data_IF_657758227449
#
_entry.id   IF_657758227449
#
_cell.length_a   1.000
_cell.length_b   1.000
_cell.length_c   1.000
_cell.angle_alpha   90.00
_cell.angle_beta   90.00
_cell.angle_gamma   90.00
#
_symmetry.space_group_name_H-M   'P 1'
#
loop_
_entity.id
_entity.type
_entity.pdbx_description
1 polymer ?
#
# COMPACT_ATOMS: atom_id res chain seq x y z
N UNK A 1 8.12 -26.22 15.58
CA UNK A 1 7.83 -24.87 14.29
C UNK A 1 7.98 -25.43 13.00
N UNK A 2 8.64 -26.08 12.59
CA UNK A 2 8.76 -26.83 11.25
C UNK A 2 7.37 -27.82 10.66
N UNK A 3 7.19 -28.30 11.46
CA UNK A 3 5.66 -29.30 11.36
C UNK A 3 4.57 -28.08 11.34
N UNK A 4 4.30 -27.26 12.46
CA UNK A 4 2.93 -26.16 12.20
C UNK A 4 3.10 -25.51 10.87
N UNK A 5 4.35 -25.48 10.56
CA UNK A 5 4.94 -24.14 8.76
C UNK A 5 4.15 -25.37 8.14
N UNK A 6 4.70 -26.65 8.02
CA UNK A 6 4.54 -27.74 6.92
C UNK A 6 3.11 -27.84 6.69
N UNK A 7 1.99 -27.68 7.98
CA UNK A 7 0.92 -28.06 7.74
C UNK A 7 0.27 -26.82 7.57
N UNK A 8 0.36 -25.75 7.86
CA UNK A 8 -0.09 -24.44 7.42
C UNK A 8 0.20 -23.98 6.17
N UNK A 9 1.23 -24.65 5.09
CA UNK A 9 1.44 -24.32 3.85
C UNK A 9 1.03 -25.61 2.80
N UNK A 10 0.44 -26.80 3.77
CA UNK A 10 -0.40 -27.95 3.18
C UNK A 10 -2.10 -27.47 3.12
N UNK A 11 -2.51 -26.43 4.06
CA UNK A 11 -3.85 -26.50 3.95
C UNK A 11 -4.12 -25.38 2.98
N UNK A 12 -2.52 -24.21 2.82
CA UNK A 12 -2.87 -23.01 1.59
C UNK A 12 -2.63 -23.33 0.43
N UNK A 13 -2.04 -24.34 0.19
CA UNK A 13 -1.62 -25.11 -1.11
C UNK A 13 -3.25 -25.23 -1.66
N UNK A 14 -3.97 -25.79 -1.05
CA UNK A 14 -5.44 -26.08 -1.47
C UNK A 14 -6.57 -24.91 -1.44
N UNK A 15 -6.02 -24.13 -0.58
CA UNK A 15 -6.53 -22.55 -0.65
C UNK A 15 -5.86 -21.76 -1.69
N UNK A 16 -4.88 -21.58 -1.98
CA UNK A 16 -4.31 -21.10 -3.15
C UNK A 16 -4.54 -21.82 -4.38
N UNK A 17 -4.69 -23.13 -4.94
CA UNK A 17 -5.22 -23.87 -5.50
C UNK A 17 -6.71 -23.25 -6.20
N UNK A 18 -7.77 -22.92 -5.29
CA UNK A 18 -8.93 -22.55 -5.26
C UNK A 18 -9.27 -21.02 -5.27
N UNK A 19 -8.41 -20.29 -5.01
CA UNK A 19 -8.54 -18.96 -5.05
C UNK A 19 -7.52 -18.28 -6.05
N UNK A 20 -7.08 -18.96 -7.29
CA UNK A 20 -6.51 -18.70 -8.61
C UNK A 20 -5.26 -17.82 -7.91
N UNK A 21 -4.51 -17.71 -6.76
CA UNK A 21 -3.12 -17.42 -6.78
C UNK A 21 -2.00 -17.17 -7.80
N UNK A 22 -1.50 -16.28 -7.90
CA UNK A 22 -0.33 -16.15 -8.92
C UNK A 22 0.70 -17.26 -8.88
N UNK A 23 1.08 -18.05 -9.75
CA UNK A 23 1.78 -19.11 -9.30
C UNK A 23 3.47 -18.89 -8.69
N UNK A 24 3.07 -17.59 -8.59
CA UNK A 24 4.80 -16.54 -8.31
C UNK A 24 4.39 -16.12 -7.26
N UNK A 25 3.26 -16.26 -6.15
CA UNK A 25 2.80 -16.09 -5.01
C UNK A 25 3.98 -16.69 -4.25
N UNK A 26 4.92 -15.51 -2.94
CA UNK A 26 5.50 -16.23 -1.90
C UNK A 26 4.35 -16.51 -0.66
N UNK A 27 4.94 -17.55 0.15
CA UNK A 27 4.21 -17.48 1.52
C UNK A 27 4.90 -17.25 2.32
N UNK A 28 4.80 -16.43 3.05
CA UNK A 28 5.45 -16.13 4.56
C UNK A 28 4.50 -16.41 5.68
N UNK A 29 4.59 -16.83 6.74
CA UNK A 29 4.44 -16.48 8.48
C UNK A 29 4.44 -14.75 9.02
N UNK A 30 3.43 -14.88 9.63
CA UNK A 30 3.21 -13.37 9.93
C UNK A 30 4.34 -12.80 10.67
N UNK A 31 4.73 -13.29 11.57
CA UNK A 31 5.76 -12.95 12.49
C UNK A 31 6.84 -14.41 12.48
N UNK A 32 8.20 -14.26 12.23
CA UNK A 32 9.32 -14.80 12.30
C UNK A 32 10.14 -14.29 13.47
N UNK A 33 10.27 -15.67 14.01
CA UNK A 33 11.64 -15.39 15.20
C UNK A 33 13.01 -16.03 14.95
N UNK A 34 13.88 -15.47 15.05
CA UNK A 34 15.34 -15.63 14.42
C UNK A 34 16.60 -15.24 15.58
N UNK A 35 16.83 -15.75 16.31
CA UNK A 35 18.16 -15.85 17.08
C UNK A 35 17.17 -15.15 18.63
N UNK A 36 15.78 -15.30 18.44
CA UNK A 36 15.24 -14.65 19.99
C UNK A 36 14.52 -12.92 19.15
N UNK A 37 14.85 -12.99 18.35
CA UNK A 37 14.42 -11.63 17.85
C UNK A 37 13.46 -12.10 17.01
N UNK A 38 11.97 -11.40 17.26
CA UNK A 38 10.51 -11.35 16.36
C UNK A 38 10.94 -9.92 15.02
N UNK A 39 10.43 -10.04 14.21
CA UNK A 39 10.28 -9.82 13.21
C UNK A 39 8.52 -9.86 12.66
N UNK A 40 7.85 -8.93 12.22
CA UNK A 40 6.78 -8.53 11.90
C UNK A 40 6.52 -8.59 10.49
N UNK A 41 6.18 -9.93 9.82
CA UNK A 41 6.64 -10.15 7.94
C UNK A 41 5.69 -8.95 7.14
N UNK A 42 4.06 -8.69 8.12
CA UNK A 42 3.65 -7.27 7.31
C UNK A 42 4.28 -5.98 7.40
N UNK A 43 4.44 -5.78 8.56
CA UNK A 43 4.83 -4.30 9.00
C UNK A 43 6.28 -4.12 9.19
N UNK A 44 7.10 -5.28 8.77
CA UNK A 44 8.40 -4.93 8.92
C UNK A 44 9.26 -4.59 10.50
N UNK A 45 7.86 -4.53 11.50
CA UNK A 45 8.19 -4.12 13.05
C UNK A 45 9.30 -5.30 13.85
N UNK A 46 10.12 -5.10 14.40
CA UNK A 46 11.31 -5.34 14.75
C UNK A 46 11.17 -4.99 16.93
N UNK A 47 10.82 -4.16 16.93
CA UNK A 47 10.74 -3.70 18.25
C UNK A 47 10.10 -4.63 19.14
N UNK A 48 10.81 -5.18 20.06
CA UNK A 48 10.00 -6.38 21.01
C UNK A 48 8.86 -5.85 21.70
N UNK A 49 8.82 -4.38 22.10
CA UNK A 49 7.98 -4.56 22.96
C UNK A 49 6.54 -4.02 22.63
N UNK A 50 6.91 -3.95 20.91
CA UNK A 50 5.50 -4.32 20.01
C UNK A 50 4.73 -5.29 19.68
N UNK A 51 5.63 -6.68 20.27
CA UNK A 51 4.65 -7.90 20.28
C UNK A 51 4.05 -8.77 21.42
N UNK A 52 2.77 -8.82 21.83
CA UNK A 52 2.23 -10.06 23.02
C UNK A 52 1.92 -10.89 22.20
N UNK A 53 2.02 -11.56 23.60
CA UNK A 53 1.29 -13.08 23.69
C UNK A 53 -0.52 -13.12 23.60
N UNK A 54 -1.07 -14.16 23.50
CA UNK A 54 -2.48 -14.17 23.49
C UNK A 54 -3.01 -15.47 22.59
N UNK A 55 -4.29 -15.95 23.35
CA UNK A 55 -5.47 -16.85 22.88
C UNK A 55 -4.81 -17.17 21.62
N UNK A 56 -4.64 -18.17 20.63
CA UNK A 56 -5.19 -18.61 19.63
C UNK A 56 -5.39 -19.73 19.20
N UNK A 57 -6.44 -19.56 18.51
CA UNK A 57 -7.76 -20.89 18.01
C UNK A 57 -6.83 -21.64 16.92
N UNK A 58 -6.08 -21.16 15.93
CA UNK A 58 -5.16 -21.54 14.86
C UNK A 58 -3.93 -21.95 15.16
N UNK A 59 -3.22 -21.91 16.48
CA UNK A 59 -1.92 -22.62 17.14
C UNK A 59 -2.52 -24.19 17.94
N UNK A 60 -1.54 -24.91 17.66
CA UNK A 60 -1.90 -26.47 18.70
C UNK A 60 -1.18 -25.48 20.34
N UNK A 61 -0.51 -24.66 20.67
CA UNK A 61 -0.48 -23.83 21.14
C UNK A 61 -1.62 -23.16 21.83
N UNK A 62 -1.71 -22.99 23.10
CA UNK A 62 -2.63 -22.20 23.96
C UNK A 62 -2.65 -20.57 23.71
N UNK A 63 -1.01 -20.61 23.21
CA UNK A 63 -1.07 -18.94 22.91
C UNK A 63 0.07 -18.51 21.94
N UNK A 64 0.22 -17.75 21.13
CA UNK A 64 0.98 -17.32 20.07
C UNK A 64 1.52 -15.34 19.79
N UNK A 65 2.38 -15.47 19.24
CA UNK A 65 2.55 -13.81 19.45
C UNK A 65 1.88 -13.05 18.36
N UNK A 66 1.79 -12.02 18.80
CA UNK A 66 0.95 -11.02 17.72
C UNK A 66 1.53 -9.53 17.39
N UNK A 67 1.57 -8.60 16.62
CA UNK A 67 2.30 -7.84 16.28
C UNK A 67 1.48 -6.66 16.47
N UNK A 68 1.63 -5.66 17.63
CA UNK A 68 0.44 -4.67 18.74
C UNK A 68 0.56 -3.12 17.04
N UNK A 69 1.51 -3.08 16.65
CA UNK A 69 1.51 -2.31 15.29
C UNK A 69 0.31 -2.46 14.40
N UNK A 70 0.27 -3.48 14.17
CA UNK A 70 -0.74 -3.80 13.06
C UNK A 70 -2.31 -4.24 13.73
N UNK A 71 -2.56 -3.79 14.85
CA UNK A 71 -4.01 -4.12 15.90
C UNK A 71 -4.88 -3.78 14.56
N UNK A 72 -4.66 -2.52 14.56
CA UNK A 72 -5.27 -1.32 13.54
C UNK A 72 -5.78 -1.72 12.85
N UNK A 73 -5.13 -2.62 11.41
CA UNK A 73 -5.41 -2.67 10.40
C UNK A 73 -5.84 -4.44 10.35
N UNK A 74 -5.80 -5.33 10.98
CA UNK A 74 -5.64 -6.95 11.47
C UNK A 74 -4.67 -7.40 12.07
N UNK A 75 -5.33 -8.33 13.28
CA UNK A 75 -4.44 -8.88 14.05
C UNK A 75 -3.19 -9.81 13.63
N UNK A 76 -2.20 -9.32 13.47
CA UNK A 76 -0.70 -10.55 12.64
C UNK A 76 -0.23 -11.16 13.45
N UNK A 77 -0.45 -12.31 13.64
CA UNK A 77 -0.16 -13.42 14.54
C UNK A 77 1.09 -14.34 14.01
N UNK A 78 1.90 -14.99 14.74
CA UNK A 78 2.83 -15.88 14.30
C UNK A 78 2.43 -16.83 13.31
N UNK A 79 1.21 -17.46 13.48
CA UNK A 79 0.59 -18.43 13.17
C UNK A 79 -0.41 -18.12 11.44
N UNK A 80 -0.17 -16.37 11.66
CA UNK A 80 -0.94 -15.98 10.30
C UNK A 80 -0.09 -16.41 9.00
N UNK A 81 -0.75 -16.54 7.85
CA UNK A 81 0.16 -16.49 6.53
C UNK A 81 -0.19 -15.12 5.78
N UNK A 82 1.05 -14.58 5.19
CA UNK A 82 1.02 -14.04 4.38
C UNK A 82 1.37 -14.09 3.29
N UNK A 83 0.90 -13.31 1.94
CA UNK A 83 0.56 -14.07 0.46
C UNK A 83 1.09 -12.73 0.17
N UNK A 84 2.57 -12.65 -0.55
CA UNK A 84 2.97 -11.67 -1.34
C UNK A 84 2.85 -12.24 -2.74
N UNK A 85 2.26 -11.60 -3.84
CA UNK A 85 2.34 -12.11 -5.12
C UNK A 85 3.61 -10.94 -5.71
N UNK A 86 4.28 -11.40 -5.93
CA UNK A 86 5.37 -10.46 -6.79
C UNK A 86 4.73 -9.66 -8.07
N UNK A 87 4.38 -8.51 -7.97
CA UNK A 87 4.32 -8.36 -9.19
C UNK A 87 5.10 -8.32 -10.21
N UNK A 88 4.88 -9.29 -11.21
CA UNK A 88 5.44 -8.70 -12.66
C UNK A 88 5.52 -7.22 -13.30
N UNK A 89 6.72 -6.61 -12.84
CA UNK A 89 7.27 -5.33 -13.47
C UNK A 89 6.53 -5.18 -14.95
N UNK A 90 5.10 -5.65 -15.34
CA UNK A 90 4.98 -4.88 -16.36
C UNK A 90 4.46 -3.38 -16.05
N UNK A 91 4.99 -2.60 -16.70
CA UNK A 91 5.05 -0.91 -16.69
C UNK A 91 3.54 -0.65 -17.34
N UNK A 92 3.17 0.19 -16.80
CA UNK A 92 1.45 0.59 -18.31
C UNK A 92 2.67 1.17 -18.83
N UNK A 93 1.78 1.59 -19.93
CA UNK A 93 2.42 1.89 -21.58
C UNK A 93 2.52 3.75 -20.62
N UNK A 94 3.82 3.83 -21.73
CA UNK A 94 3.99 5.60 -20.96
C UNK A 94 3.43 6.37 -22.26
N UNK A 95 2.94 7.57 -21.75
CA UNK A 95 2.35 8.40 -22.07
C UNK A 95 2.48 9.88 -22.25
N UNK A 96 2.87 10.36 -23.80
CA UNK A 96 3.24 11.63 -24.21
C UNK A 96 2.15 12.65 -24.18
N UNK A 97 1.11 12.55 -23.89
CA UNK A 97 -0.04 13.04 -23.78
C UNK A 97 -0.22 13.58 -22.33
N UNK A 98 -1.01 15.13 -22.30
CA UNK A 98 -1.43 16.10 -21.50
C UNK A 98 -2.03 14.57 -21.01
N UNK A 99 -2.33 14.39 -19.00
CA UNK A 99 -2.79 13.58 -18.62
C UNK A 99 -3.65 14.39 -17.63
N UNK A 100 -3.55 15.82 -17.04
CA UNK A 100 -4.12 16.19 -15.72
C UNK A 100 -5.29 17.64 -16.89
N UNK A 101 -6.25 17.76 -16.07
CA UNK A 101 -7.27 19.03 -16.89
C UNK A 101 -7.31 19.58 -15.45
N UNK A 102 -6.73 20.16 -14.73
CA UNK A 102 -6.78 20.67 -13.62
C UNK A 102 -7.10 22.08 -14.01
N UNK A 103 -8.26 22.52 -13.67
CA UNK A 103 -8.21 24.14 -13.60
C UNK A 103 -7.86 25.11 -12.76
N UNK A 104 -7.41 24.98 -11.56
CA UNK A 104 -6.70 25.01 -10.33
C UNK A 104 -5.52 26.17 -10.50
N UNK A 105 -5.82 27.20 -10.78
CA UNK A 105 -4.37 28.52 -10.36
C UNK A 105 -3.87 27.93 -9.13
N UNK A 106 -2.28 27.57 -8.97
CA UNK A 106 -1.90 27.63 -8.35
C UNK A 106 -1.42 29.21 -7.92
N UNK A 107 -1.05 29.34 -6.91
CA UNK A 107 -0.23 30.80 -6.45
C UNK A 107 0.90 30.57 -6.21
N UNK A 108 2.13 31.50 -6.47
CA UNK A 108 3.14 31.25 -6.49
C UNK A 108 4.05 30.34 -6.00
N UNK A 109 3.41 30.83 -4.16
CA UNK A 109 4.12 29.53 -3.11
C UNK A 109 4.01 27.81 -3.49
N UNK A 110 2.34 27.36 -3.86
CA UNK A 110 1.86 26.83 -4.44
C UNK A 110 2.80 25.86 -5.50
N UNK A 111 3.40 27.00 -6.92
CA UNK A 111 3.45 26.26 -7.90
C UNK A 111 4.92 26.18 -7.43
N UNK A 112 5.92 26.74 -6.00
CA UNK A 112 7.25 26.54 -5.95
C UNK A 112 7.21 25.06 -5.18
N UNK A 113 6.51 24.95 -4.27
CA UNK A 113 6.06 24.01 -3.96
C UNK A 113 6.04 22.34 -4.59
N UNK A 114 5.32 22.99 -5.96
CA UNK A 114 4.50 21.96 -6.35
C UNK A 114 6.20 20.98 -7.40
N UNK A 115 6.34 22.39 -7.89
CA UNK A 115 7.80 22.19 -8.57
C UNK A 115 8.99 21.32 -7.47
N UNK A 116 9.47 21.68 -6.44
CA UNK A 116 9.79 20.82 -5.86
C UNK A 116 9.64 19.51 -5.61
N UNK A 117 8.01 19.39 -5.13
CA UNK A 117 7.65 17.78 -5.27
C UNK A 117 8.00 17.22 -6.62
N UNK A 118 8.09 17.75 -7.44
CA UNK A 118 8.54 17.27 -8.55
C UNK A 118 10.02 16.57 -9.20
N UNK A 119 10.76 17.94 -8.60
CA UNK A 119 11.99 17.31 -8.41
C UNK A 119 12.31 16.33 -7.70
N UNK A 120 12.14 16.03 -6.66
CA UNK A 120 12.01 14.69 -5.99
C UNK A 120 11.75 13.28 -6.58
N UNK A 121 10.39 13.67 -7.42
CA UNK A 121 9.87 12.19 -7.77
C UNK A 121 10.76 11.87 -9.45
N UNK A 122 11.11 12.80 -9.86
CA UNK A 122 12.02 12.68 -10.88
C UNK A 122 13.55 11.69 -10.55
N UNK A 123 14.09 12.05 -9.42
CA UNK A 123 15.28 11.14 -9.00
C UNK A 123 14.99 10.18 -9.10
N UNK A 124 16.00 8.94 -9.15
CA UNK A 124 15.94 7.61 -9.29
C UNK A 124 16.23 6.75 -7.84
N UNK A 125 15.66 6.15 -7.66
CA UNK A 125 15.79 5.38 -6.46
C UNK A 125 14.86 5.70 -5.42
N UNK A 126 15.08 4.92 -4.10
CA UNK A 126 13.79 5.25 -2.92
C UNK A 126 13.95 6.65 -2.69
N UNK A 127 13.07 7.74 -1.96
CA UNK A 127 13.71 9.22 -1.85
C UNK A 127 12.27 9.21 -0.97
N UNK A 128 11.96 9.99 0.36
CA UNK A 128 11.33 10.50 0.77
C UNK A 128 11.23 11.89 0.79
N UNK A 129 10.17 12.31 1.07
CA UNK A 129 9.91 14.04 1.00
C UNK A 129 8.52 14.69 1.70
N UNK A 130 8.88 15.08 2.88
CA UNK A 130 7.59 15.72 3.36
C UNK A 130 7.21 17.52 3.16
N UNK A 131 5.60 17.11 2.80
CA UNK A 131 5.26 18.18 2.33
C UNK A 131 4.34 18.68 3.37
N UNK A 132 4.94 19.90 4.20
CA UNK A 132 4.59 20.58 5.40
C UNK A 132 3.78 21.83 4.87
N UNK A 133 2.61 21.63 5.22
CA UNK A 133 1.27 22.81 5.02
C UNK A 133 -0.10 22.70 5.65
N UNK A 134 -0.67 23.81 6.01
CA UNK A 134 -1.44 24.02 6.69
C UNK A 134 -2.97 23.56 6.40
N UNK A 135 -4.56 23.16 7.08
CA UNK A 135 -5.26 22.44 6.42
C UNK A 135 -5.49 23.87 5.45
N UNK A 136 -6.31 23.02 4.00
CA UNK A 136 -7.08 23.86 3.36
C UNK A 136 -5.86 24.60 2.31
N UNK A 137 -4.48 24.52 2.59
CA UNK A 137 -3.96 25.56 1.48
C UNK A 137 -3.16 24.64 0.19
N UNK A 138 -4.24 23.79 -0.28
CA UNK A 138 -4.22 22.75 -1.29
C UNK A 138 -2.88 22.14 -1.86
N UNK A 139 -2.75 21.24 -0.54
CA UNK A 139 -1.50 20.15 -0.80
C UNK A 139 -1.87 19.14 -2.17
N UNK A 140 -3.36 18.90 -2.12
CA UNK A 140 -3.56 18.03 -3.23
C UNK A 140 -3.31 18.88 -4.84
N UNK A 141 -3.74 19.75 -4.64
CA UNK A 141 -3.43 20.49 -6.27
C UNK A 141 -1.85 20.50 -6.12
N UNK A 142 -1.18 20.92 -5.29
CA UNK A 142 0.66 20.54 -5.47
C UNK A 142 1.33 19.34 -6.13
N UNK A 143 0.36 18.13 -5.47
CA UNK A 143 1.24 17.02 -6.28
C UNK A 143 0.75 16.76 -7.24
N UNK A 144 0.00 17.52 -7.84
CA UNK A 144 -1.25 16.61 -9.14
C UNK A 144 0.45 16.80 -10.46
N UNK A 145 1.24 17.85 -10.30
CA UNK A 145 1.97 17.60 -11.35
C UNK A 145 2.95 16.57 -11.16
N UNK A 146 3.03 15.99 -9.89
CA UNK A 146 3.69 14.71 -9.45
C UNK A 146 3.60 13.69 -10.00
N UNK A 147 2.17 13.42 -9.71
CA UNK A 147 1.16 12.24 -10.14
C UNK A 147 1.33 12.36 -11.69
N UNK A 148 1.10 13.00 -12.21
CA UNK A 148 0.97 13.51 -14.04
C UNK A 148 2.29 12.49 -14.73
N UNK A 149 3.38 13.19 -14.20
CA UNK A 149 4.68 12.89 -14.94
C UNK A 149 5.06 10.85 -14.64
N UNK A 150 4.24 11.05 -12.90
CA UNK A 150 5.15 9.31 -12.81
C UNK A 150 4.12 8.44 -13.41
N UNK A 151 2.87 9.04 -13.65
CA UNK A 151 1.58 8.19 -14.26
C UNK A 151 2.32 8.42 -16.48
N UNK A 152 2.60 9.26 -16.79
CA UNK A 152 3.19 9.77 -18.07
C UNK A 152 4.69 8.92 -18.19
N UNK A 153 5.41 8.21 -16.76
CA UNK A 153 6.62 7.46 -17.30
C UNK A 153 5.92 5.97 -17.35
N UNK A 154 4.66 5.30 -17.15
CA UNK A 154 4.06 4.23 -17.04
C UNK A 154 3.87 3.73 -15.37
N UNK A 155 4.95 4.88 -14.70
CA UNK A 155 4.35 4.01 -12.89
C UNK A 155 3.08 3.82 -12.08
N UNK A 156 3.10 3.43 -11.75
CA UNK A 156 2.05 3.52 -10.55
C UNK A 156 2.27 4.43 -9.56
N UNK A 157 0.96 5.07 -9.41
CA UNK A 157 0.54 5.89 -8.11
C UNK A 157 -0.63 5.19 -7.21
N UNK A 158 -0.10 5.63 -5.96
CA UNK A 158 -0.84 5.00 -4.55
C UNK A 158 -0.97 6.23 -3.56
N UNK A 159 -2.24 6.48 -3.23
CA UNK A 159 -2.16 7.59 -2.84
C UNK A 159 -3.14 7.41 -1.08
N UNK A 160 -2.32 7.06 -0.01
CA UNK A 160 -3.12 6.74 0.94
C UNK A 160 -3.31 7.65 2.11
N UNK A 161 -4.75 7.37 2.63
CA UNK A 161 -5.10 8.16 3.79
C UNK A 161 -5.02 7.27 5.05
N UNK A 162 -5.32 7.91 5.96
CA UNK A 162 -5.30 6.96 7.23
C UNK A 162 -7.13 7.24 7.24
N UNK A 163 -8.32 7.79 6.99
CA UNK A 163 -9.14 8.14 7.18
C UNK A 163 -9.87 7.90 5.88
N UNK A 164 -11.05 7.08 5.82
CA UNK A 164 -12.18 6.68 4.31
C UNK A 164 -12.76 7.73 4.10
N UNK A 165 -13.28 8.98 4.73
CA UNK A 165 -13.73 10.02 4.46
C UNK A 165 -12.82 11.09 3.40
N UNK A 166 -11.70 11.21 4.03
CA UNK A 166 -10.14 11.59 2.85
C UNK A 166 -9.85 10.79 1.70
N UNK A 167 -9.74 9.74 1.68
CA UNK A 167 -10.50 8.75 0.23
C UNK A 167 -11.75 9.58 -0.66
N UNK A 168 -12.78 9.00 0.13
CA UNK A 168 -14.25 9.58 -0.93
C UNK A 168 -13.87 11.05 -0.94
N UNK A 169 -13.51 11.85 -0.36
CA UNK A 169 -13.58 13.47 -0.87
C UNK A 169 -12.23 13.34 -1.80
N UNK A 170 -10.98 12.56 -2.19
CA UNK A 170 -10.26 12.95 -2.84
C UNK A 170 -10.26 12.28 -3.99
N UNK A 171 -11.32 11.03 -3.79
CA UNK A 171 -11.31 10.21 -5.39
C UNK A 171 -12.42 11.09 -6.22
N UNK A 172 -13.55 11.74 -6.35
CA UNK A 172 -13.45 12.58 -7.03
C UNK A 172 -13.29 13.66 -7.93
N UNK A 173 -11.95 14.65 -6.86
CA UNK A 173 -10.77 15.26 -7.35
C UNK A 173 -10.01 14.96 -8.11
N UNK A 174 -9.47 13.47 -7.91
CA UNK A 174 -8.92 13.19 -9.01
C UNK A 174 -9.10 12.42 -10.21
N UNK A 175 -10.38 12.09 -10.02
CA UNK A 175 -11.13 11.61 -11.36
C UNK A 175 -11.39 13.01 -11.96
N UNK A 176 -11.55 14.19 -11.74
CA UNK A 176 -11.76 15.55 -12.17
C UNK A 176 -10.38 16.27 -12.95
N UNK A 177 -9.08 15.69 -12.03
CA UNK A 177 -7.92 16.18 -12.99
C UNK A 177 -7.57 14.80 -13.51
N UNK A 178 -7.75 13.66 -13.55
CA UNK A 178 -6.88 12.82 -14.36
C UNK A 178 -7.94 11.88 -14.84
N UNK A 179 -9.06 12.57 -16.19
CA UNK A 179 -10.31 11.97 -16.39
C UNK A 179 -10.00 10.98 -17.12
N UNK A 180 -9.14 10.29 -18.21
CA UNK A 180 -8.64 9.58 -18.71
C UNK A 180 -7.79 8.23 -18.16
N UNK A 181 -7.06 8.51 -16.66
CA UNK A 181 -6.99 7.55 -16.31
C UNK A 181 -7.36 6.62 -15.44
N UNK A 182 -7.78 5.20 -15.67
CA UNK A 182 -7.88 4.51 -14.92
C UNK A 182 -8.17 4.52 -13.29
N UNK A 183 -8.82 4.72 -12.46
CA UNK A 183 -8.69 4.41 -11.20
C UNK A 183 -9.18 3.89 -10.08
N UNK A 184 -9.04 2.92 -9.31
CA UNK A 184 -9.16 2.43 -8.36
C UNK A 184 -9.28 2.99 -6.44
N UNK A 185 -10.53 3.18 -5.79
CA UNK A 185 -10.97 3.65 -5.17
C UNK A 185 -10.77 2.02 -3.62
N UNK A 186 -9.99 2.20 -2.99
CA UNK A 186 -10.09 1.16 -1.59
C UNK A 186 -10.06 1.74 -0.38
N UNK A 187 -10.79 1.27 0.26
CA UNK A 187 -11.16 1.21 1.77
C UNK A 187 -12.66 0.19 1.69
N UNK A 188 -12.63 0.11 3.32
CA UNK A 188 -13.14 -1.32 3.96
C UNK A 188 -14.70 -0.97 3.79
N UNK A 189 -15.20 -0.15 2.92
CA UNK A 189 -16.72 0.00 2.69
C UNK A 189 -16.36 0.00 1.25
N UNK A 190 -15.70 -0.20 0.41
CA UNK A 190 -15.85 -0.20 -0.97
C UNK A 190 -16.21 -1.70 -1.04
N UNK A 191 -17.01 -1.84 -2.39
CA UNK A 191 -18.08 -2.88 -3.09
C UNK A 191 -16.70 -3.93 -4.02
N UNK A 192 -16.07 -2.66 -4.25
CA UNK A 192 -14.66 -3.22 -5.69
C UNK A 192 -13.49 -3.10 -4.92
N UNK A 193 -13.11 -4.30 -5.38
CA UNK A 193 -12.14 -5.13 -5.11
C UNK A 193 -10.50 -4.48 -5.49
N UNK A 194 -9.70 -5.10 -5.40
CA UNK A 194 -8.11 -4.58 -5.91
C UNK A 194 -8.48 -4.60 -7.37
N UNK A 195 -7.96 -3.28 -7.73
CA UNK A 195 -7.94 -3.94 -9.43
C UNK A 195 -6.11 -3.18 -9.81
N UNK A 196 -5.33 -3.73 -10.87
CA UNK A 196 -4.59 -3.27 -11.06
C UNK A 196 -4.63 -1.97 -12.17
N UNK A 197 -4.68 -0.91 -11.65
CA UNK A 197 -4.74 0.00 -12.31
C UNK A 197 -3.93 1.24 -11.94
N UNK A 198 -3.25 2.43 -12.99
CA UNK A 198 -2.44 3.54 -13.10
C UNK A 198 -2.21 4.09 -11.86
N UNK A 199 -3.75 4.81 -11.32
CA UNK A 199 -3.91 5.01 -10.13
C UNK A 199 -5.04 4.68 -8.93
N UNK A 200 -4.36 4.34 -8.03
CA UNK A 200 -4.99 3.91 -6.40
C UNK A 200 -5.14 4.52 -5.10
N UNK A 201 -6.65 4.80 -4.86
CA UNK A 201 -6.83 5.67 -3.73
C UNK A 201 -6.67 5.11 -2.56
#
# INVERSE_FOLDING_TARGET
MEETVGRIRAVFKSMLEECKVSPNAVLDVGITIKNGKKQCQFCGNTNPLEFAKGPCINCTGDECWYCLKCIAMGKVKECSVIIATPEEEQPFLRREEELAHYKHILSAKQEQLSFECLAVVKQTGFREHLLWAVTGSGKTEMIFASIEWMLQQGKRVAIAAPRIDVCVELAPRLKEAFPTVEQNVLHSQSEEGYKRVPLTI
#
